data_IF_802918099435
#
_entry.id   IF_802918099435
#
_cell.length_a   1.000
_cell.length_b   1.000
_cell.length_c   1.000
_cell.angle_alpha   90.00
_cell.angle_beta   90.00
_cell.angle_gamma   90.00
#
_symmetry.space_group_name_H-M   'P 1'
#
loop_
_entity.id
_entity.type
_entity.pdbx_description
1 polymer ?
#
# COMPACT_ATOMS: atom_id res chain seq x y z
N UNK A 1 10.51 -8.14 9.11
CA UNK A 1 10.89 -9.57 8.70
C UNK A 1 10.15 -10.93 9.63
N UNK A 2 10.75 -10.73 11.14
CA UNK A 2 10.15 -11.45 12.64
C UNK A 2 8.74 -11.24 12.64
N UNK A 3 8.10 -10.16 12.54
CA UNK A 3 6.70 -9.57 12.67
C UNK A 3 5.80 -10.44 11.53
N UNK A 4 5.97 -10.30 10.48
CA UNK A 4 5.13 -11.20 9.27
C UNK A 4 5.72 -12.94 9.46
N UNK A 5 6.54 -12.90 10.06
CA UNK A 5 6.58 -14.75 10.53
C UNK A 5 6.08 -14.86 11.63
N UNK A 6 5.81 -14.35 12.38
CA UNK A 6 5.01 -14.42 13.54
C UNK A 6 3.32 -14.13 13.98
N UNK A 7 3.48 -13.73 12.95
CA UNK A 7 1.58 -13.05 13.16
C UNK A 7 0.56 -13.98 11.37
N UNK A 8 1.86 -14.16 10.65
CA UNK A 8 0.99 -14.67 8.46
C UNK A 8 1.55 -16.05 9.01
N UNK A 9 1.13 -16.91 7.45
CA UNK A 9 2.29 -17.70 7.12
C UNK A 9 3.47 -17.58 5.81
N UNK A 10 2.90 -16.35 5.72
CA UNK A 10 4.27 -15.82 5.15
C UNK A 10 5.05 -15.94 5.76
N UNK A 11 6.72 -16.64 5.13
CA UNK A 11 8.06 -17.16 5.86
C UNK A 11 8.91 -15.96 4.75
N UNK A 12 9.28 -15.36 5.44
CA UNK A 12 10.47 -14.09 4.95
C UNK A 12 12.10 -14.29 5.07
N UNK A 13 12.71 -14.89 4.44
CA UNK A 13 14.16 -15.12 4.38
C UNK A 13 15.48 -14.88 3.38
N UNK A 14 16.39 -14.91 4.02
CA UNK A 14 17.17 -14.35 2.56
C UNK A 14 17.79 -14.75 1.63
N UNK A 15 17.61 -14.37 0.55
CA UNK A 15 18.04 -14.93 -0.65
C UNK A 15 19.61 -15.65 -0.39
N UNK A 16 19.99 -16.44 -0.66
CA UNK A 16 21.23 -17.33 -1.05
C UNK A 16 21.60 -16.03 -2.27
N UNK A 17 23.62 -15.95 -1.92
CA UNK A 17 23.81 -15.17 -3.10
C UNK A 17 23.79 -15.63 -4.75
N UNK A 18 24.53 -17.07 -4.50
CA UNK A 18 23.74 -17.75 -5.93
C UNK A 18 22.20 -18.14 -6.30
N UNK A 19 21.19 -18.02 -5.49
CA UNK A 19 19.98 -17.67 -6.07
C UNK A 19 19.62 -16.99 -7.19
N UNK A 20 18.85 -17.76 -7.82
CA UNK A 20 18.24 -17.13 -9.65
C UNK A 20 17.19 -17.23 -9.37
N UNK A 21 16.41 -16.97 -8.48
CA UNK A 21 14.83 -17.58 -8.37
C UNK A 21 14.40 -15.99 -8.53
N UNK A 22 13.54 -15.02 -8.93
CA UNK A 22 13.14 -14.06 -8.92
C UNK A 22 12.74 -13.37 -6.89
N UNK A 23 13.48 -12.69 -6.54
CA UNK A 23 13.16 -12.38 -5.06
C UNK A 23 12.89 -10.71 -4.92
N UNK A 24 12.45 -10.09 -4.08
CA UNK A 24 12.78 -8.86 -3.48
C UNK A 24 14.05 -8.37 -3.18
N UNK A 25 14.45 -7.40 -4.12
CA UNK A 25 15.49 -6.85 -3.46
C UNK A 25 15.56 -5.32 -2.80
N UNK A 26 15.33 -5.42 -1.68
CA UNK A 26 15.73 -4.14 -0.30
C UNK A 26 16.38 -3.23 -0.76
N UNK A 27 16.18 -2.00 -1.04
CA UNK A 27 17.53 -0.86 -1.19
C UNK A 27 16.58 0.12 -1.04
N UNK A 28 17.74 1.33 -1.21
CA UNK A 28 17.83 2.83 -0.53
C UNK A 28 17.92 3.72 -2.12
N UNK A 29 17.89 2.85 -3.22
CA UNK A 29 18.43 4.21 -4.28
C UNK A 29 17.98 5.15 -4.54
N UNK A 30 16.63 5.28 -4.40
CA UNK A 30 15.58 5.93 -4.66
C UNK A 30 14.99 7.25 -3.46
N UNK A 31 15.01 8.55 -3.89
CA UNK A 31 14.15 9.12 -2.67
C UNK A 31 12.67 8.89 -2.41
N UNK A 32 12.19 8.33 -1.25
CA UNK A 32 10.53 8.38 -0.85
C UNK A 32 10.64 6.79 -1.07
N UNK A 33 10.00 5.94 -0.55
CA UNK A 33 9.14 4.53 -0.26
C UNK A 33 8.29 4.08 -1.15
N UNK A 34 8.27 3.05 -1.78
CA UNK A 34 7.66 2.27 -2.51
C UNK A 34 8.05 0.85 -2.65
N UNK A 35 6.77 -0.20 -2.90
CA UNK A 35 7.40 -1.49 -3.89
C UNK A 35 6.07 -1.87 -5.15
N UNK A 36 6.57 -2.91 -5.92
CA UNK A 36 5.28 -2.99 -6.72
C UNK A 36 4.08 -3.85 -6.15
N UNK A 37 2.86 -3.97 -6.64
CA UNK A 37 1.75 -5.01 -6.37
C UNK A 37 2.16 -6.10 -6.13
N UNK A 38 2.78 -7.09 -5.44
CA UNK A 38 2.81 -8.24 -6.02
C UNK A 38 3.40 -8.78 -6.05
N UNK A 39 3.90 -10.16 -6.67
CA UNK A 39 4.89 -10.93 -7.37
C UNK A 39 4.79 -10.05 -9.21
N UNK A 40 6.16 -9.30 -9.45
CA UNK A 40 6.20 -8.53 -10.44
C UNK A 40 7.14 -9.49 -11.31
N UNK A 41 6.65 -9.81 -12.35
CA UNK A 41 8.11 -10.79 -12.90
C UNK A 41 8.46 -9.70 -14.41
N UNK A 42 9.75 -9.01 -13.62
CA UNK A 42 10.76 -8.07 -14.19
C UNK A 42 11.51 -9.03 -15.44
N UNK A 43 11.60 -8.03 -17.18
CA UNK A 43 12.65 -8.87 -17.86
C UNK A 43 14.06 -8.86 -17.54
N UNK A 44 14.16 -7.89 -17.17
CA UNK A 44 15.89 -8.60 -15.95
C UNK A 44 15.90 -7.71 -14.34
N UNK A 45 16.56 -8.54 -14.13
CA UNK A 45 16.63 -8.18 -12.26
C UNK A 45 15.42 -8.72 -11.84
N UNK A 46 15.26 -8.24 -10.05
CA UNK A 46 14.79 -8.16 -9.27
C UNK A 46 13.33 -7.12 -8.68
N UNK A 47 12.23 -7.61 -7.82
CA UNK A 47 11.57 -6.80 -7.85
C UNK A 47 12.55 -5.46 -7.05
N UNK A 48 11.86 -4.49 -6.72
CA UNK A 48 12.44 -3.74 -5.97
C UNK A 48 11.48 -2.97 -4.55
N UNK A 49 11.95 -3.23 -3.71
CA UNK A 49 11.33 -2.57 -2.22
C UNK A 49 12.37 -1.63 -1.90
N UNK A 50 12.02 -0.40 -2.23
CA UNK A 50 12.60 0.53 -1.99
C UNK A 50 12.04 1.04 -0.36
N UNK A 51 13.60 1.10 0.49
CA UNK A 51 13.25 2.08 1.96
C UNK A 51 14.16 3.16 1.75
N UNK A 52 14.06 4.61 1.14
CA UNK A 52 15.13 5.22 1.73
C UNK A 52 14.94 5.30 3.37
N UNK A 53 16.00 6.20 3.46
CA UNK A 53 16.31 6.89 5.15
C UNK A 53 15.32 7.21 5.86
N UNK A 54 14.29 8.04 5.12
CA UNK A 54 12.94 8.24 5.35
C UNK A 54 11.96 7.67 5.72
N UNK A 55 12.08 6.14 5.40
CA UNK A 55 10.83 5.17 5.81
C UNK A 55 10.77 4.71 6.68
N UNK A 56 12.17 4.79 7.86
CA UNK A 56 12.55 3.88 9.06
C UNK A 56 11.84 5.42 10.14
N UNK A 57 11.75 6.10 9.71
CA UNK A 57 10.91 7.43 10.87
C UNK A 57 9.30 6.94 11.05
N UNK A 58 9.31 6.48 12.06
CA UNK A 58 7.53 6.24 12.49
C UNK A 58 7.68 5.07 12.47
N UNK A 59 8.10 4.07 14.02
CA UNK A 59 7.83 3.05 14.27
C UNK A 59 7.30 1.98 13.56
N UNK A 60 8.26 1.43 12.30
CA UNK A 60 8.27 0.52 11.29
C UNK A 60 7.32 0.53 10.50
N UNK A 61 6.27 1.56 10.44
CA UNK A 61 5.10 1.94 10.00
C UNK A 61 4.89 1.47 8.07
N UNK A 62 6.21 2.41 7.87
CA UNK A 62 5.91 2.48 6.48
C UNK A 62 7.09 1.09 5.65
N UNK A 63 8.04 0.62 6.39
CA UNK A 63 8.37 -0.57 6.07
C UNK A 63 7.58 -1.65 5.73
N UNK A 64 6.33 -2.16 6.76
CA UNK A 64 5.03 -2.83 6.94
C UNK A 64 3.72 -2.56 5.69
N UNK A 65 4.02 -1.18 5.19
CA UNK A 65 3.06 -0.65 4.02
C UNK A 65 3.76 -1.08 2.66
N UNK A 66 5.31 -1.47 2.66
CA UNK A 66 5.53 -1.58 1.37
C UNK A 66 5.94 -3.16 1.27
N UNK A 67 6.41 -3.37 2.65
CA UNK A 67 6.08 -5.13 2.16
C UNK A 67 4.83 -5.68 1.86
N UNK A 68 3.62 -5.29 2.66
CA UNK A 68 2.51 -5.45 2.38
C UNK A 68 1.97 -5.57 0.70
N UNK A 69 2.52 -4.43 0.42
CA UNK A 69 2.40 -4.06 -1.88
C UNK A 69 3.10 -5.35 -2.00
N UNK A 70 4.84 -5.66 -1.84
CA UNK A 70 5.41 -6.29 -2.60
C UNK A 70 4.72 -7.73 -1.99
N UNK A 71 3.55 -8.35 -1.09
CA UNK A 71 2.72 -9.26 -1.09
C UNK A 71 1.51 -9.65 -1.82
N UNK A 72 1.55 -8.55 -2.25
CA UNK A 72 0.18 -8.22 -3.33
C UNK A 72 -0.69 -7.08 -3.01
N UNK A 73 -0.69 -6.62 -1.88
CA UNK A 73 -2.15 -6.17 -1.35
C UNK A 73 -2.05 -4.39 -1.81
N UNK A 74 -3.23 -3.68 -2.77
CA UNK A 74 -3.52 -2.68 -3.02
C UNK A 74 -3.84 -1.41 -1.48
N UNK A 75 -3.59 -0.27 -1.93
CA UNK A 75 -4.35 0.62 -0.71
C UNK A 75 -5.97 0.19 -0.65
N UNK A 76 -6.16 0.67 0.34
CA UNK A 76 -7.59 0.35 0.77
C UNK A 76 -8.50 1.45 0.18
N UNK A 77 -8.29 2.80 -0.39
CA UNK A 77 -8.80 3.43 -0.42
C UNK A 77 -9.12 3.15 -1.99
N UNK A 78 -8.21 1.86 -2.89
CA UNK A 78 -8.42 1.73 -3.75
C UNK A 78 -9.28 0.29 -4.17
N UNK A 79 -10.03 0.22 -3.30
CA UNK A 79 -11.10 -0.75 -3.13
C UNK A 79 -12.22 -0.72 -4.03
N UNK A 80 -12.61 -1.50 -4.52
CA UNK A 80 -13.83 -1.68 -5.45
C UNK A 80 -15.32 -0.72 -4.81
N UNK A 81 -15.37 -1.49 -3.31
CA UNK A 81 -16.71 -1.11 -2.59
C UNK A 81 -16.30 0.56 -1.92
N UNK A 82 -14.72 1.26 -2.45
CA UNK A 82 -14.51 2.32 -1.24
C UNK A 82 -15.66 3.30 -1.25
N UNK A 83 -16.36 3.65 -2.08
CA UNK A 83 -17.15 4.52 -2.84
C UNK A 83 -18.81 4.29 -1.64
N UNK A 84 -18.64 3.16 -0.74
CA UNK A 84 -19.57 2.95 0.04
C UNK A 84 -19.17 3.57 1.80
N UNK A 85 -17.85 3.45 1.44
CA UNK A 85 -16.80 3.96 2.98
C UNK A 85 -16.71 5.48 3.26
N UNK A 86 -15.87 6.04 1.91
CA UNK A 86 -14.73 7.12 1.79
C UNK A 86 -15.57 7.89 0.82
N UNK A 87 -15.28 9.18 0.66
CA UNK A 87 -15.35 9.95 -0.67
C UNK A 87 -14.31 11.06 -1.11
N UNK A 88 -13.90 10.46 -2.42
CA UNK A 88 -12.58 11.04 -2.71
C UNK A 88 -13.19 12.13 -3.44
N UNK A 89 -12.41 13.53 -3.25
CA UNK A 89 -12.87 14.38 -3.79
C UNK A 89 -12.03 14.84 -4.50
N UNK A 90 -11.72 14.55 -6.08
CA UNK A 90 -10.87 14.90 -7.55
C UNK A 90 -10.70 16.03 -7.61
N UNK A 91 -11.55 16.71 -7.28
CA UNK A 91 -10.92 18.74 -7.44
C UNK A 91 -9.80 19.09 -6.62
N UNK A 92 -10.27 18.28 -5.57
CA UNK A 92 -8.80 18.47 -3.95
C UNK A 92 -7.52 17.92 -4.33
N UNK A 93 -7.35 16.89 -5.36
CA UNK A 93 -6.18 16.05 -5.25
C UNK A 93 -5.55 16.74 -6.74
N UNK A 94 -4.13 16.93 -6.15
CA UNK A 94 -2.95 16.86 -7.82
C UNK A 94 -3.65 16.12 -8.77
N UNK A 95 -3.78 16.71 -10.29
CA UNK A 95 -4.20 16.31 -11.18
C UNK A 95 -3.06 15.31 -11.76
N UNK A 96 -1.67 15.25 -12.05
CA UNK A 96 -0.83 14.45 -11.60
C UNK A 96 -0.84 13.04 -10.68
N UNK A 97 -1.87 13.18 -9.73
CA UNK A 97 -1.50 11.89 -8.31
C UNK A 97 -3.36 11.29 -8.43
N UNK A 98 -4.03 11.69 -9.59
CA UNK A 98 -5.26 10.98 -9.21
C UNK A 98 -5.31 9.65 -9.80
N UNK A 99 -4.61 9.53 -10.17
CA UNK A 99 -4.28 7.22 -10.99
C UNK A 99 -4.16 6.89 -9.51
N UNK A 100 -3.72 7.44 -8.37
CA UNK A 100 -3.42 6.69 -7.09
C UNK A 100 -5.28 7.07 -6.24
N UNK A 101 -6.05 7.23 -6.94
CA UNK A 101 -7.26 6.92 -6.18
C UNK A 101 -8.72 6.18 -7.32
N UNK A 102 -7.76 6.14 -8.22
CA UNK A 102 -8.54 5.05 -9.02
C UNK A 102 -8.79 4.06 -8.57
N UNK A 103 -10.09 3.68 -8.37
CA UNK A 103 -10.31 1.63 -8.13
C UNK A 103 -9.90 0.64 -8.68
N UNK A 104 -9.59 -0.24 -7.84
CA UNK A 104 -9.50 -1.52 -8.59
C UNK A 104 -10.19 -2.20 -9.48
N UNK A 105 -10.35 -2.29 -10.99
CA UNK A 105 -11.12 -2.88 -11.92
C UNK A 105 -10.54 -4.44 -11.81
N UNK A 106 -11.65 -4.86 -12.36
CA UNK A 106 -11.24 -6.31 -12.75
C UNK A 106 -11.85 -7.34 -11.28
N UNK A 107 -12.17 -6.97 -10.53
CA UNK A 107 -12.43 -7.86 -8.90
C UNK A 107 -13.40 -7.35 -8.22
N UNK A 108 -14.46 -7.89 -7.88
CA UNK A 108 -15.53 -7.78 -7.30
C UNK A 108 -15.95 -9.09 -6.36
N UNK A 109 -16.90 -8.16 -5.14
CA UNK A 109 -17.25 -9.06 -4.09
C UNK A 109 -16.30 -9.65 -2.92
N UNK A 110 -16.46 -11.21 -2.81
CA UNK A 110 -16.01 -11.87 -2.09
C UNK A 110 -14.35 -11.29 -2.22
N UNK A 111 -14.12 -11.68 -3.57
CA UNK A 111 -12.55 -11.84 -4.06
C UNK A 111 -11.60 -10.83 -3.96
N UNK A 112 -12.50 -9.52 -4.05
CA UNK A 112 -11.92 -8.43 -3.80
C UNK A 112 -11.78 -7.79 -2.46
N UNK A 113 -12.35 -8.12 -1.63
CA UNK A 113 -12.15 -7.76 0.01
C UNK A 113 -11.61 -9.22 0.84
N UNK A 114 -11.39 -10.52 0.01
CA UNK A 114 -11.02 -11.60 0.82
C UNK A 114 -12.13 -11.81 2.01
N UNK A 115 -13.37 -11.03 1.77
CA UNK A 115 -14.88 -10.70 2.69
C UNK A 115 -14.61 -10.06 4.10
N UNK A 116 -13.40 -9.34 3.70
CA UNK A 116 -13.06 -8.37 4.65
C UNK A 116 -14.22 -7.01 5.03
N UNK A 117 -14.02 -6.57 5.79
CA UNK A 117 -14.87 -5.25 5.96
C UNK A 117 -13.37 -4.20 5.94
N UNK A 118 -14.20 -3.04 5.37
CA UNK A 118 -13.53 -2.03 4.81
C UNK A 118 -12.75 -1.00 6.31
N UNK A 119 -11.17 -1.55 6.33
CA UNK A 119 -10.61 -0.90 7.36
C UNK A 119 -9.83 0.36 7.16
N UNK A 120 -10.27 1.37 7.99
CA UNK A 120 -10.19 2.62 7.70
C UNK A 120 -8.80 2.96 9.00
N UNK A 121 -8.81 2.00 9.43
CA UNK A 121 -7.15 2.18 10.55
C UNK A 121 -5.92 0.98 9.41
N UNK A 122 -6.43 0.84 8.44
CA UNK A 122 -5.36 0.02 7.85
C UNK A 122 -4.36 0.43 7.32
N UNK A 123 -2.95 0.37 7.65
CA UNK A 123 -1.43 0.60 7.27
C UNK A 123 -1.76 1.24 5.61
N UNK A 124 -2.66 0.53 4.77
CA UNK A 124 -2.76 0.76 3.45
C UNK A 124 -3.83 1.40 2.81
N UNK A 125 -4.16 2.32 4.26
CA UNK A 125 -5.09 3.21 3.65
C UNK A 125 -4.36 5.06 3.68
N UNK A 126 -4.79 5.38 2.50
CA UNK A 126 -4.24 7.01 2.91
C UNK A 126 -4.61 7.96 3.83
N UNK A 127 -4.24 8.53 4.28
CA UNK A 127 -3.96 9.87 5.70
C UNK A 127 -5.04 10.80 4.41
N UNK A 128 -6.14 11.17 5.03
CA UNK A 128 -6.96 12.38 4.65
C UNK A 128 -6.52 13.21 4.16
N UNK A 129 -5.19 13.83 3.79
CA UNK A 129 -4.50 15.14 3.03
C UNK A 129 -3.73 14.39 1.95
N UNK A 130 -3.71 13.46 2.36
CA UNK A 130 -2.58 12.67 0.62
C UNK A 130 -2.68 13.43 -0.41
N UNK A 131 -2.10 13.54 -1.17
CA UNK A 131 -1.81 14.79 -2.49
C UNK A 131 -2.85 15.78 -2.80
N UNK A 132 -3.24 16.32 -1.49
CA UNK A 132 -4.21 17.18 -1.78
C UNK A 132 -3.22 18.81 -2.27
N UNK A 133 -4.09 18.84 -3.18
CA UNK A 133 -3.09 20.70 -3.66
C UNK A 133 -3.50 22.07 -3.29
N UNK A 134 -4.44 22.24 -2.12
CA UNK A 134 -5.33 22.99 -1.99
C UNK A 134 -5.59 23.01 -0.18
N UNK A 135 -4.78 22.34 0.42
CA UNK A 135 -4.67 22.33 1.67
C UNK A 135 -5.73 21.50 2.55
N UNK A 136 -6.68 20.98 1.82
CA UNK A 136 -8.35 20.44 1.82
C UNK A 136 -8.15 19.27 2.06
N UNK A 137 -8.80 18.12 2.78
CA UNK A 137 -8.87 16.74 2.79
C UNK A 137 -9.57 16.07 1.28
N UNK A 138 -8.56 15.00 0.53
CA UNK A 138 -8.93 14.69 -0.27
C UNK A 138 -9.62 13.56 -0.11
N UNK A 139 -9.64 13.18 1.03
CA UNK A 139 -10.80 11.80 1.24
C UNK A 139 -11.47 11.93 2.61
N UNK A 140 -12.86 12.07 2.68
CA UNK A 140 -13.80 12.31 3.73
C UNK A 140 -13.99 10.80 4.01
N UNK A 141 -14.47 10.25 5.37
CA UNK A 141 -15.44 8.84 5.89
C UNK A 141 -16.87 9.52 5.16
N UNK A 142 -17.53 8.79 5.30
CA UNK A 142 -19.12 8.79 4.77
C UNK A 142 -19.92 8.13 6.18
N UNK A 143 -18.97 7.37 6.93
CA UNK A 143 -19.84 6.80 8.27
C UNK A 143 -18.39 7.94 9.46
N UNK A 144 -19.31 7.68 10.64
CA UNK A 144 -18.27 7.87 12.11
C UNK A 144 -17.79 6.94 12.43
N UNK A 145 -16.08 7.22 12.28
CA UNK A 145 -15.27 5.98 13.25
C UNK A 145 -14.79 6.63 13.73
N UNK A 146 -13.84 5.59 15.40
CA UNK A 146 -13.40 6.69 15.97
C UNK A 146 -12.03 5.95 15.85
N UNK A 147 -11.10 6.49 15.52
CA UNK A 147 -9.58 5.97 14.89
C UNK A 147 -8.82 6.69 13.77
N UNK A 148 -7.37 6.68 13.65
CA UNK A 148 -6.60 6.96 12.80
C UNK A 148 -7.10 7.01 11.89
N UNK A 149 -7.05 7.58 10.85
CA UNK A 149 -7.48 7.04 9.60
C UNK A 149 -5.92 7.19 8.46
N UNK A 150 -5.50 5.68 8.18
CA UNK A 150 -4.41 5.48 7.95
C UNK A 150 -3.04 5.15 9.06
#
# INVERSE_FOLDING_TARGET
>A
MAHFNNLTCVRMFLAKANDKRHHILVNQNKPGCFSFVGYTKLKKGNQDLNLHKNCFYGIHKVVFHETLHALGFKHTQVRYDRDDHIKVYKDRVSPKRWKNFVRTKGVKGYLASLGLPYDYNSILHYPPYTFSNNKKPTIKLLKKFKGELG
#
